data_IF_405104124590
#
_entry.id   IF_405104124590
#
_cell.length_a   1.000
_cell.length_b   1.000
_cell.length_c   1.000
_cell.angle_alpha   90.00
_cell.angle_beta   90.00
_cell.angle_gamma   90.00
#
_symmetry.space_group_name_H-M   'P 1'
#
loop_
_entity.id
_entity.type
_entity.pdbx_description
1 polymer ?
#
# COMPACT_ATOMS: atom_id res chain seq x y z
N UNK A 1 6.42 10.53 -20.84
CA UNK A 1 4.73 10.20 -20.23
C UNK A 1 4.61 11.42 -19.86
N UNK A 2 3.43 11.86 -19.65
CA UNK A 2 2.50 13.12 -19.10
C UNK A 2 2.33 12.87 -17.34
N UNK A 3 2.55 13.86 -16.87
CA UNK A 3 3.15 14.02 -15.49
C UNK A 3 2.05 13.66 -14.91
N UNK A 4 0.20 13.73 -15.41
CA UNK A 4 -1.01 13.44 -15.11
C UNK A 4 -0.98 11.93 -15.30
N UNK A 5 -0.45 11.33 -16.52
CA UNK A 5 -0.54 10.07 -16.54
C UNK A 5 0.09 8.82 -15.17
N UNK A 6 1.03 9.84 -14.89
CA UNK A 6 2.04 9.09 -13.61
C UNK A 6 1.26 9.15 -12.81
N UNK A 7 0.98 10.35 -12.05
CA UNK A 7 0.02 10.60 -11.10
C UNK A 7 -1.24 9.43 -11.19
N UNK A 8 -1.71 9.82 -12.19
CA UNK A 8 -2.91 8.50 -12.23
C UNK A 8 -2.43 7.08 -11.73
N UNK A 9 -1.36 6.67 -12.57
CA UNK A 9 -0.76 5.22 -12.51
C UNK A 9 -0.37 5.11 -11.06
N UNK A 10 0.18 6.05 -10.31
CA UNK A 10 0.61 6.14 -9.03
C UNK A 10 -0.44 5.82 -7.97
N UNK A 11 -1.56 6.64 -7.68
CA UNK A 11 -2.95 6.56 -7.45
C UNK A 11 -3.61 5.37 -7.80
N UNK A 12 -3.74 4.90 -8.86
CA UNK A 12 -4.29 3.60 -8.57
C UNK A 12 -3.75 2.87 -8.09
N UNK A 13 -2.23 2.56 -7.93
CA UNK A 13 -1.49 1.22 -7.59
C UNK A 13 -1.44 1.44 -6.46
N UNK A 14 -1.38 2.59 -5.74
CA UNK A 14 -1.71 2.68 -4.50
C UNK A 14 -3.50 2.14 -4.06
N UNK A 15 -4.44 2.48 -4.82
CA UNK A 15 -5.87 1.66 -4.08
C UNK A 15 -5.78 0.30 -3.94
N UNK A 16 -4.98 0.06 -5.01
CA UNK A 16 -5.33 -1.62 -5.38
C UNK A 16 -4.24 -2.34 -4.00
N UNK A 17 -3.12 -1.84 -3.85
CA UNK A 17 -2.46 -2.47 -2.39
C UNK A 17 -3.43 -2.37 -1.62
N UNK A 18 -4.05 -0.71 -1.12
CA UNK A 18 -4.96 -0.60 0.44
C UNK A 18 -6.12 -1.70 0.48
N UNK A 19 -6.48 -2.02 -1.63
CA UNK A 19 -7.82 -2.85 -1.03
C UNK A 19 -7.51 -4.42 -0.52
N UNK A 20 -6.31 -4.40 -0.91
CA UNK A 20 -5.47 -5.75 -0.30
C UNK A 20 -5.20 -5.60 0.89
N UNK A 21 -4.39 -4.81 1.87
CA UNK A 21 -4.31 -4.76 3.08
C UNK A 21 -5.74 -4.97 3.46
N UNK A 22 -7.02 -3.80 3.08
CA UNK A 22 -8.40 -4.05 3.78
C UNK A 22 -8.61 -5.11 3.88
N UNK A 23 -8.75 -6.32 2.69
CA UNK A 23 -9.52 -7.63 2.98
C UNK A 23 -8.52 -8.92 3.73
N UNK A 24 -7.26 -8.40 3.86
CA UNK A 24 -6.48 -9.21 4.69
C UNK A 24 -6.91 -8.41 6.23
N UNK A 25 -7.06 -7.60 6.68
CA UNK A 25 -7.22 -6.85 7.88
C UNK A 25 -8.74 -7.50 7.93
N UNK A 26 -9.86 -7.57 7.07
CA UNK A 26 -10.83 -8.10 7.26
C UNK A 26 -10.79 -9.57 7.69
N UNK A 27 -9.95 -10.79 7.14
CA UNK A 27 -9.63 -11.76 7.25
C UNK A 27 -9.41 -12.42 8.45
N UNK A 28 -8.71 -11.42 8.92
CA UNK A 28 -7.81 -12.05 10.34
C UNK A 28 -8.42 -10.69 11.03
N UNK A 29 -9.25 -10.09 11.14
CA UNK A 29 -10.38 -9.76 12.48
C UNK A 29 -11.44 -10.96 12.08
N UNK A 30 -12.10 -11.42 11.31
CA UNK A 30 -13.24 -12.30 11.04
C UNK A 30 -12.08 -13.73 12.22
N UNK A 31 -10.80 -14.07 12.31
CA UNK A 31 -10.38 -14.57 12.96
C UNK A 31 -9.93 -14.57 14.19
N UNK A 32 -10.41 -13.35 14.53
CA UNK A 32 -10.24 -12.91 16.08
C UNK A 32 -8.77 -12.40 16.35
N UNK A 33 -7.77 -12.09 14.99
CA UNK A 33 -6.20 -12.03 15.26
C UNK A 33 -6.16 -10.58 15.73
N UNK A 34 -4.96 -10.05 15.87
CA UNK A 34 -5.01 -8.76 16.13
C UNK A 34 -4.77 -7.72 15.16
N UNK A 35 -4.96 -6.83 14.90
CA UNK A 35 -4.60 -6.07 13.95
C UNK A 35 -3.44 -5.29 13.40
N UNK A 36 -2.29 -5.95 14.28
CA UNK A 36 -1.04 -5.59 14.83
C UNK A 36 -0.65 -6.86 13.62
N UNK A 37 -1.18 -8.15 13.44
CA UNK A 37 -0.99 -9.12 12.28
C UNK A 37 -1.17 -8.78 10.84
N UNK A 38 -1.08 -7.79 10.81
CA UNK A 38 -2.27 -7.66 9.37
C UNK A 38 -1.19 -6.27 8.94
N UNK A 39 -0.22 -5.59 9.77
CA UNK A 39 0.82 -5.03 9.64
C UNK A 39 2.18 -5.91 9.47
N UNK A 40 1.88 -6.96 9.65
CA UNK A 40 3.05 -8.02 9.63
C UNK A 40 2.79 -9.23 7.67
N UNK A 41 1.63 -8.63 8.02
CA UNK A 41 1.55 -9.52 6.73
C UNK A 41 2.04 -9.11 5.30
N UNK A 42 2.60 -9.77 4.19
CA UNK A 42 2.93 -9.40 3.03
C UNK A 42 2.20 -8.36 2.22
N UNK A 43 0.60 -8.19 2.54
CA UNK A 43 0.05 -6.93 1.86
C UNK A 43 0.00 -5.43 3.04
N UNK A 44 0.26 -5.96 4.04
CA UNK A 44 0.55 -5.10 4.88
C UNK A 44 1.59 -4.16 4.93
N UNK A 45 3.00 -4.93 4.90
CA UNK A 45 4.03 -4.43 3.77
C UNK A 45 4.18 -3.69 2.81
N UNK A 46 3.76 -4.17 2.20
CA UNK A 46 3.38 -3.72 0.68
C UNK A 46 2.71 -2.57 0.24
N UNK A 47 1.62 -2.75 1.13
CA UNK A 47 0.90 -1.02 1.35
C UNK A 47 1.78 -0.04 1.95
N UNK A 48 2.33 -0.53 3.52
CA UNK A 48 3.44 0.85 3.65
C UNK A 48 4.58 1.18 2.78
N UNK A 49 5.10 0.37 2.15
CA UNK A 49 5.84 -0.02 0.77
C UNK A 49 5.76 1.22 -0.29
N UNK A 50 4.48 1.04 -0.60
CA UNK A 50 3.42 1.66 -1.54
C UNK A 50 3.26 3.33 -0.91
N UNK A 51 3.12 3.48 0.37
CA UNK A 51 3.23 4.73 0.99
C UNK A 51 4.64 5.59 1.18
N UNK A 52 5.86 5.21 1.01
CA UNK A 52 6.68 5.58 1.35
C UNK A 52 8.18 5.24 0.64
N UNK A 53 7.53 4.70 -0.43
CA UNK A 53 8.98 4.24 -1.78
C UNK A 53 8.32 5.58 -2.69
N UNK A 54 7.08 6.17 -2.93
CA UNK A 54 7.09 7.13 -3.92
C UNK A 54 7.56 8.59 -3.52
N UNK A 55 7.48 9.15 -1.86
CA UNK A 55 8.20 10.42 -1.67
C UNK A 55 9.94 9.60 -1.38
N UNK A 56 10.01 8.66 -1.33
CA UNK A 56 11.73 8.28 -1.30
C UNK A 56 12.47 8.33 -2.60
N UNK A 57 11.48 8.13 -3.88
CA UNK A 57 11.89 8.11 -5.21
C UNK A 57 11.72 9.75 -5.86
N UNK A 58 10.75 10.22 -5.22
CA UNK A 58 10.84 11.56 -5.62
C UNK A 58 12.23 12.44 -4.73
N UNK A 59 12.79 12.21 -3.66
CA UNK A 59 13.65 12.79 -2.77
C UNK A 59 15.17 12.57 -3.33
N UNK A 60 15.42 11.07 -3.53
CA UNK A 60 16.36 10.63 -4.28
C UNK A 60 16.79 10.96 -5.40
N UNK A 61 15.91 11.24 -6.72
CA UNK A 61 15.73 11.84 -7.99
C UNK A 61 15.97 13.18 -8.23
N UNK A 62 15.70 13.95 -6.76
CA UNK A 62 16.19 15.69 -6.78
C UNK A 62 17.56 15.78 -6.66
#
# INVERSE_FOLDING_TARGET
MNTITIIVALFTLWLVMGLGYLAEYFKLRKQGKSPFETLKSIEGILFIASIFIPPILIMLCR
#
